data_IF_297633390411
#
_entry.id   IF_297633390411
#
_cell.length_a   1.000
_cell.length_b   1.000
_cell.length_c   1.000
_cell.angle_alpha   90.00
_cell.angle_beta   90.00
_cell.angle_gamma   90.00
#
_symmetry.space_group_name_H-M   'P 1'
#
loop_
_entity.id
_entity.type
_entity.pdbx_description
1 polymer ?
#
# COMPACT_ATOMS: atom_id res chain seq x y z
N UNK A 1 -18.43 9.25 -0.62
CA UNK A 1 -17.42 8.02 0.33
C UNK A 1 -15.94 8.13 -0.73
N UNK A 2 -15.16 8.71 -0.23
CA UNK A 2 -14.12 9.14 -0.53
C UNK A 2 -13.08 7.98 -0.66
N UNK A 3 -12.51 7.21 -1.33
CA UNK A 3 -11.89 6.14 -1.04
C UNK A 3 -10.40 6.50 -0.51
N UNK A 4 -10.57 5.70 0.69
CA UNK A 4 -9.51 5.62 1.50
C UNK A 4 -7.80 5.12 1.11
N UNK A 5 -8.02 4.61 -0.44
CA UNK A 5 -6.96 4.21 -1.46
C UNK A 5 -5.48 4.42 -1.09
N UNK A 6 -5.45 6.23 -1.09
CA UNK A 6 -3.92 6.55 -0.30
C UNK A 6 -4.14 6.55 0.67
N UNK A 7 -4.40 6.68 2.08
CA UNK A 7 -4.23 6.39 3.44
C UNK A 7 -2.72 5.63 3.64
N UNK A 8 -2.66 4.17 2.88
CA UNK A 8 -1.12 3.58 2.96
C UNK A 8 0.16 4.41 2.71
N UNK A 9 -0.08 5.31 1.79
CA UNK A 9 1.03 6.36 1.07
C UNK A 9 1.23 7.43 1.90
N UNK A 10 0.08 7.76 2.29
CA UNK A 10 -0.14 9.24 3.19
C UNK A 10 0.38 8.69 4.43
N UNK A 11 -0.13 7.64 5.20
CA UNK A 11 0.56 7.80 6.83
C UNK A 11 1.84 7.24 6.12
N UNK A 12 2.89 6.80 5.04
CA UNK A 12 4.51 7.32 5.24
C UNK A 12 4.90 8.36 4.75
N UNK A 13 4.40 9.20 3.59
CA UNK A 13 5.13 10.38 2.78
C UNK A 13 4.37 10.97 3.99
N UNK A 14 3.51 11.58 4.11
CA UNK A 14 3.06 12.66 5.04
C UNK A 14 3.44 12.91 6.35
N UNK A 15 2.62 11.54 7.39
CA UNK A 15 3.01 11.45 8.88
C UNK A 15 3.98 10.88 9.52
N UNK A 16 4.74 10.07 8.31
CA UNK A 16 6.61 9.43 8.85
C UNK A 16 7.55 10.72 8.28
N UNK A 17 7.32 11.16 6.90
CA UNK A 17 8.20 11.83 6.50
C UNK A 17 8.35 12.88 6.62
N UNK A 18 6.88 13.58 5.96
CA UNK A 18 7.16 15.45 5.35
C UNK A 18 6.20 15.95 6.43
N UNK A 19 5.82 15.76 7.73
CA UNK A 19 5.30 16.60 8.86
C UNK A 19 5.98 17.16 9.35
N UNK A 20 5.40 18.42 8.73
CA UNK A 20 6.45 20.09 9.33
C UNK A 20 5.57 20.67 11.07
N UNK A 21 4.78 20.12 11.90
CA UNK A 21 3.56 20.67 12.10
C UNK A 21 3.27 19.42 13.27
N UNK A 22 3.73 19.51 14.44
CA UNK A 22 3.62 18.57 15.12
C UNK A 22 4.42 17.38 15.23
N UNK A 23 4.20 16.23 16.41
CA UNK A 23 5.39 14.77 15.93
C UNK A 23 4.82 14.10 14.74
N UNK A 24 6.24 13.32 14.03
CA UNK A 24 5.98 12.66 13.13
C UNK A 24 5.80 11.12 14.06
N UNK A 25 5.23 10.53 13.09
CA UNK A 25 5.41 9.19 13.62
C UNK A 25 6.43 8.08 13.41
N UNK A 26 7.10 7.02 13.80
CA UNK A 26 8.36 6.49 13.41
C UNK A 26 7.88 5.84 11.70
N UNK A 27 8.77 6.03 11.41
CA UNK A 27 8.14 4.95 10.35
C UNK A 27 8.69 3.11 10.31
N UNK A 28 9.10 2.98 11.08
CA UNK A 28 8.78 1.62 11.82
C UNK A 28 7.10 1.43 12.65
N UNK A 29 6.71 2.07 13.41
CA UNK A 29 5.36 2.29 13.82
C UNK A 29 3.96 2.60 12.45
N UNK A 30 4.60 3.69 11.79
CA UNK A 30 3.78 3.77 10.23
C UNK A 30 4.01 2.07 9.37
N UNK A 31 4.65 1.38 9.34
CA UNK A 31 4.77 0.31 8.61
C UNK A 31 3.98 -0.64 9.72
N UNK A 32 4.44 -0.92 10.72
CA UNK A 32 3.44 -1.71 11.73
C UNK A 32 2.22 -1.68 12.39
N UNK A 33 1.45 -0.09 12.13
CA UNK A 33 -0.31 -0.16 11.67
C UNK A 33 -0.47 -0.72 10.81
N UNK A 34 0.49 -0.91 9.83
CA UNK A 34 -0.38 -1.70 8.03
C UNK A 34 -0.27 -2.74 7.84
N UNK A 35 0.91 -3.82 8.79
CA UNK A 35 1.18 -4.91 8.47
C UNK A 35 1.06 -5.61 10.15
N UNK A 36 2.34 -5.41 10.89
CA UNK A 36 1.72 -6.63 12.24
C UNK A 36 0.55 -6.45 12.89
N UNK A 37 0.47 -4.96 13.31
CA UNK A 37 -0.96 -4.77 14.03
C UNK A 37 -1.95 -5.48 13.22
N UNK A 38 -2.30 -5.00 11.90
CA UNK A 38 -3.50 -5.09 10.68
C UNK A 38 -3.75 -6.75 11.09
N UNK A 39 -2.76 -7.65 10.82
CA UNK A 39 -2.47 -9.43 11.12
C UNK A 39 -2.96 -9.63 12.59
N UNK A 40 -2.52 -9.12 13.51
CA UNK A 40 -2.52 -9.17 14.45
C UNK A 40 -4.20 -9.06 15.29
N UNK A 41 -5.07 -8.11 14.48
CA UNK A 41 -6.34 -7.77 14.72
C UNK A 41 -7.41 -8.67 14.24
N UNK A 42 -6.70 -9.33 12.85
CA UNK A 42 -7.39 -9.98 12.02
C UNK A 42 -7.24 -11.86 12.59
N UNK A 43 -6.48 -11.89 13.67
CA UNK A 43 -6.04 -13.12 14.12
C UNK A 43 -5.02 -13.76 12.63
N UNK A 44 -4.20 -13.44 11.81
CA UNK A 44 -3.31 -14.38 10.98
C UNK A 44 -2.46 -13.90 11.09
N UNK A 45 -1.77 -15.21 11.33
CA UNK A 45 -0.17 -15.75 12.08
C UNK A 45 0.49 -15.81 10.80
N UNK A 46 0.32 -15.55 9.61
CA UNK A 46 1.49 -16.52 8.26
C UNK A 46 1.71 -14.97 7.87
N UNK A 47 1.36 -14.17 8.35
CA UNK A 47 1.55 -12.35 7.57
C UNK A 47 1.59 -11.15 8.02
N UNK A 48 2.17 -10.45 7.74
CA UNK A 48 1.97 -9.20 8.47
C UNK A 48 3.91 -8.79 8.86
N UNK A 49 4.40 -9.88 8.94
CA UNK A 49 6.13 -9.26 9.55
C UNK A 49 6.87 -9.87 8.03
N UNK A 50 8.05 -10.03 7.89
CA UNK A 50 9.19 -10.19 7.64
C UNK A 50 9.80 -11.23 8.06
N UNK A 51 9.61 -12.20 7.97
CA UNK A 51 10.28 -13.13 8.86
C UNK A 51 10.81 -14.60 8.07
N UNK A 52 11.51 -15.67 8.65
CA UNK A 52 11.56 -17.16 7.52
C UNK A 52 9.76 -17.46 7.91
N UNK A 53 9.40 -18.48 7.34
CA UNK A 53 8.08 -19.26 7.37
C UNK A 53 7.11 -18.28 7.34
N UNK A 54 7.06 -17.00 7.35
CA UNK A 54 5.52 -16.23 6.67
C UNK A 54 6.01 -16.17 5.49
N UNK A 55 4.59 -15.82 4.88
CA UNK A 55 3.68 -15.08 3.68
C UNK A 55 5.03 -13.94 2.96
N UNK A 56 5.57 -14.58 1.61
CA UNK A 56 6.28 -13.39 1.18
C UNK A 56 5.44 -12.18 0.13
N UNK A 57 4.79 -11.97 1.50
CA UNK A 57 4.04 -10.36 0.61
C UNK A 57 4.72 -9.43 1.51
N UNK A 58 5.34 -8.66 0.55
CA UNK A 58 6.43 -7.99 0.53
C UNK A 58 6.21 -6.08 -0.30
N UNK A 59 6.62 -4.89 0.06
CA UNK A 59 6.55 -3.97 -0.71
C UNK A 59 7.90 -3.46 -0.84
N UNK A 60 8.75 -2.71 -1.14
CA UNK A 60 9.82 -2.21 -1.62
C UNK A 60 9.51 -0.74 -2.42
N UNK A 61 9.65 0.11 -1.31
CA UNK A 61 9.62 1.46 -1.27
C UNK A 61 10.90 2.28 -1.56
N UNK A 62 11.17 3.47 -2.44
CA UNK A 62 11.63 4.04 -2.19
C UNK A 62 11.29 5.48 -1.08
N UNK A 63 11.43 5.35 0.11
CA UNK A 63 11.37 6.26 1.05
C UNK A 63 11.34 7.86 0.72
N UNK A 64 12.06 8.05 -0.07
CA UNK A 64 12.43 9.78 -0.48
C UNK A 64 11.41 9.73 -1.57
N UNK A 65 11.24 9.46 -2.71
CA UNK A 65 10.25 9.93 -3.44
C UNK A 65 8.70 9.35 -3.47
N UNK A 66 8.10 8.93 -2.49
CA UNK A 66 6.91 8.44 -2.04
C UNK A 66 5.93 9.44 -1.77
N UNK A 67 5.34 9.51 -2.95
CA UNK A 67 4.35 10.48 -2.78
C UNK A 67 3.16 10.04 -3.46
N UNK A 68 2.00 10.73 -2.84
CA UNK A 68 0.26 10.56 -3.20
C UNK A 68 0.94 12.24 -4.58
N UNK A 69 0.22 11.57 -5.75
CA UNK A 69 -0.38 12.95 -7.10
C UNK A 69 -1.44 13.39 -6.66
N UNK A 70 -1.84 14.30 -7.62
CA UNK A 70 -2.78 14.82 -7.46
C UNK A 70 -3.84 14.21 -8.43
N UNK A 71 -5.12 14.54 -7.99
CA UNK A 71 -6.58 13.69 -8.19
C UNK A 71 -6.83 13.94 -9.65
N UNK A 72 -7.23 12.82 -10.15
CA UNK A 72 -7.25 13.35 -11.77
C UNK A 72 -8.84 12.64 -12.38
N UNK A 73 -9.65 13.22 -13.18
CA UNK A 73 -11.03 12.69 -13.38
C UNK A 73 -10.51 11.86 -14.86
N UNK A 74 -11.41 10.70 -14.87
CA UNK A 74 -11.63 9.37 -15.60
C UNK A 74 -12.91 8.90 -15.96
N UNK A 75 -13.25 8.90 -17.59
CA UNK A 75 -14.57 8.55 -18.02
C UNK A 75 -14.84 7.23 -18.30
N UNK A 76 -13.94 5.96 -17.35
CA UNK A 76 -14.03 4.55 -17.76
C UNK A 76 -14.92 3.25 -17.45
N UNK A 77 -15.71 3.84 -16.24
CA UNK A 77 -16.85 3.24 -16.21
C UNK A 77 -18.04 2.85 -17.14
N UNK A 78 -19.00 1.81 -17.11
CA UNK A 78 -20.07 1.60 -17.17
C UNK A 78 -20.99 2.48 -17.48
N UNK A 79 -21.38 2.80 -18.50
CA UNK A 79 -22.55 3.77 -19.25
C UNK A 79 -21.81 5.23 -19.54
N UNK A 80 -20.43 5.07 -19.54
CA UNK A 80 -19.92 6.47 -19.56
C UNK A 80 -19.69 7.21 -18.06
N UNK A 81 -19.51 6.66 -16.96
CA UNK A 81 -19.65 7.32 -15.63
C UNK A 81 -18.05 7.57 -15.68
N UNK A 82 -18.40 8.85 -14.38
CA UNK A 82 -16.81 9.60 -14.54
C UNK A 82 -16.46 9.11 -12.85
N UNK A 83 -15.02 8.98 -12.80
CA UNK A 83 -14.43 9.02 -11.55
C UNK A 83 -13.64 9.82 -11.11
N UNK A 84 -12.69 9.95 -10.33
CA UNK A 84 -11.87 10.67 -9.62
C UNK A 84 -10.73 9.09 -9.26
N UNK A 85 -9.56 9.54 -9.91
CA UNK A 85 -8.50 8.75 -9.93
C UNK A 85 -7.38 9.10 -8.71
N UNK A 86 -6.67 8.85 -7.85
CA UNK A 86 -5.03 9.64 -7.28
C UNK A 86 -4.41 8.39 -7.46
N UNK A 87 -3.17 8.43 -8.35
CA UNK A 87 -1.87 7.80 -8.27
C UNK A 87 -0.91 7.85 -7.37
N UNK A 88 0.16 7.03 -6.99
CA UNK A 88 1.04 7.06 -6.18
C UNK A 88 2.31 6.91 -6.86
N UNK A 89 3.95 7.35 -6.69
CA UNK A 89 4.85 6.91 -6.73
C UNK A 89 6.09 6.61 -5.56
N UNK A 90 7.24 6.05 -6.05
CA UNK A 90 8.15 5.30 -5.10
C UNK A 90 7.97 4.36 -4.96
N UNK A 91 6.91 3.72 -5.22
CA UNK A 91 6.73 2.19 -5.32
C UNK A 91 7.41 1.56 -6.14
N UNK A 92 8.95 0.79 -6.00
CA UNK A 92 9.90 -0.05 -6.27
C UNK A 92 8.86 -1.50 -6.88
N UNK A 93 8.74 -2.01 -5.90
CA UNK A 93 7.81 -3.50 -6.22
C UNK A 93 6.96 -3.45 -5.35
N UNK A 94 5.67 -4.30 -5.32
CA UNK A 94 4.84 -4.83 -5.02
C UNK A 94 4.47 -6.71 -5.00
N UNK A 95 5.24 -7.38 -3.78
CA UNK A 95 5.32 -9.03 -4.28
C UNK A 95 3.85 -9.62 -3.37
N UNK A 96 3.36 -10.61 -3.83
CA UNK A 96 2.19 -11.35 -2.96
C UNK A 96 2.14 -12.53 -3.32
N UNK A 97 2.84 -13.36 -2.28
CA UNK A 97 3.45 -14.69 -2.43
C UNK A 97 4.18 -15.03 -3.23
N UNK A 98 5.18 -13.75 -3.03
CA UNK A 98 6.62 -14.08 -3.65
C UNK A 98 6.55 -14.09 -5.37
N UNK A 99 5.05 -13.06 -5.75
CA UNK A 99 5.31 -12.90 -7.39
C UNK A 99 5.03 -11.44 -7.42
N UNK A 100 5.89 -10.71 -7.90
CA UNK A 100 5.83 -9.80 -8.31
C UNK A 100 4.13 -8.84 -8.77
N UNK A 101 3.28 -8.93 -8.40
CA UNK A 101 2.19 -8.11 -9.31
C UNK A 101 2.08 -6.71 -9.47
N UNK A 102 3.11 -5.69 -8.76
CA UNK A 102 3.69 -4.32 -9.35
C UNK A 102 4.89 -4.14 -9.54
N UNK A 103 5.58 -3.36 -10.23
CA UNK A 103 7.09 -2.93 -10.42
C UNK A 103 7.15 -1.72 -11.02
N UNK A 104 8.03 -1.03 -10.20
CA UNK A 104 7.88 0.40 -10.18
C UNK A 104 6.49 1.27 -10.81
N UNK A 105 5.51 1.31 -10.10
CA UNK A 105 4.43 1.70 -10.06
C UNK A 105 3.21 0.93 -11.15
N UNK A 106 3.77 -0.10 -11.92
CA UNK A 106 2.80 -0.72 -12.98
C UNK A 106 2.35 -2.40 -12.43
N UNK A 107 1.25 -2.41 -13.08
CA UNK A 107 0.23 -3.65 -13.35
C UNK A 107 1.37 -4.51 -13.63
N UNK A 108 1.46 -5.57 -13.39
CA UNK A 108 2.47 -6.44 -14.11
C UNK A 108 1.22 -7.45 -14.72
N UNK A 109 -0.37 -7.75 -14.11
CA UNK A 109 -1.15 -8.28 -14.49
C UNK A 109 -0.85 -9.97 -13.59
N UNK A 110 -0.30 -10.26 -12.67
CA UNK A 110 -0.01 -11.01 -11.84
C UNK A 110 -1.37 -10.89 -10.79
N UNK A 111 -2.13 -12.28 -10.66
CA UNK A 111 -2.86 -12.53 -9.70
C UNK A 111 -2.90 -13.56 -9.12
N UNK A 112 -1.43 -13.60 -7.98
CA UNK A 112 -1.09 -14.80 -6.82
C UNK A 112 -2.13 -14.90 -5.81
N UNK A 113 -2.96 -13.65 -5.83
CA UNK A 113 -3.76 -13.69 -4.49
C UNK A 113 -4.62 -15.05 -4.33
N UNK A 114 -5.21 -15.29 -2.70
CA UNK A 114 -6.23 -16.26 -2.82
C UNK A 114 -7.22 -15.93 -1.46
N UNK A 115 -8.00 -16.13 -1.91
CA UNK A 115 -9.11 -16.29 -0.64
C UNK A 115 -8.21 -16.68 0.87
N UNK A 116 -8.68 -15.69 1.56
CA UNK A 116 -7.94 -16.03 3.00
C UNK A 116 -9.19 -16.58 4.00
N UNK A 117 -9.12 -17.81 4.40
CA UNK A 117 -9.62 -18.96 5.17
C UNK A 117 -9.57 -18.72 6.02
N UNK A 118 -10.95 -18.80 7.50
CA UNK A 118 -10.42 -19.05 8.45
C UNK A 118 -10.16 -21.02 8.97
#
# INVERSE_FOLDING_TARGET
>A
MICDASIPTYLLSHWARDRQRGPKISVEEAVRLQTTATAEVLGLTDRGRVAVGQRADVNVIDFETLNINAPYATNDLPAGGRRLLQSATGYVATIVNGTITRRNGVDTGERPGRLVRA
#
